data_IF_249157122754
#
_entry.id   IF_249157122754
#
_cell.length_a   1.000
_cell.length_b   1.000
_cell.length_c   1.000
_cell.angle_alpha   90.00
_cell.angle_beta   90.00
_cell.angle_gamma   90.00
#
_symmetry.space_group_name_H-M   'P 1'
#
loop_
_entity.id
_entity.type
_entity.pdbx_description
1 polymer ?
#
# COMPACT_ATOMS: atom_id res chain seq x y z
N UNK A 1 15.86 -12.71 -33.61
CA UNK A 1 14.33 -13.89 -33.21
C UNK A 1 14.76 -15.07 -32.61
N UNK A 2 14.00 -15.18 -31.28
CA UNK A 2 14.09 -16.19 -30.77
C UNK A 2 12.98 -16.08 -29.34
N UNK A 3 12.03 -16.22 -29.81
CA UNK A 3 10.84 -16.77 -28.99
C UNK A 3 11.20 -17.10 -27.78
N UNK A 4 11.18 -17.45 -26.22
CA UNK A 4 11.19 -18.03 -25.38
C UNK A 4 9.83 -18.19 -24.42
N UNK A 5 9.11 -19.35 -23.91
CA UNK A 5 8.12 -19.74 -24.44
C UNK A 5 7.50 -19.14 -22.68
N UNK A 6 6.19 -18.85 -22.61
CA UNK A 6 5.29 -18.85 -21.48
C UNK A 6 5.24 -20.66 -20.66
N UNK A 7 5.79 -20.22 -19.11
CA UNK A 7 5.74 -21.48 -18.10
C UNK A 7 5.62 -20.50 -17.03
N UNK A 8 4.40 -19.99 -16.76
CA UNK A 8 3.74 -19.21 -15.45
C UNK A 8 2.54 -20.41 -15.29
N UNK A 9 3.66 -21.55 -14.74
CA UNK A 9 2.70 -22.88 -14.01
C UNK A 9 2.71 -22.31 -12.49
N UNK A 10 1.53 -22.42 -11.78
CA UNK A 10 1.37 -21.77 -10.17
C UNK A 10 2.77 -22.32 -9.16
N UNK A 11 2.94 -21.28 -8.39
CA UNK A 11 3.08 -21.80 -7.14
C UNK A 11 3.43 -20.61 -6.01
N UNK A 12 2.38 -20.65 -5.36
CA UNK A 12 2.16 -19.54 -4.40
C UNK A 12 3.33 -19.54 -3.28
N UNK A 13 4.00 -19.72 -2.49
CA UNK A 13 5.22 -20.08 -1.63
C UNK A 13 6.96 -19.83 -2.08
N UNK A 14 6.73 -18.66 -2.84
CA UNK A 14 8.39 -18.71 -2.59
C UNK A 14 8.75 -16.56 -2.76
N UNK A 15 9.58 -16.71 -1.74
CA UNK A 15 10.59 -15.05 -1.80
C UNK A 15 11.08 -14.98 -3.04
N UNK A 16 10.44 -13.76 -4.24
CA UNK A 16 10.84 -13.33 -4.69
C UNK A 16 10.28 -11.85 -5.19
N UNK A 17 10.65 -10.94 -3.66
CA UNK A 17 10.32 -9.54 -3.97
C UNK A 17 11.16 -8.65 -3.84
N UNK A 18 12.89 -9.53 -3.98
CA UNK A 18 13.60 -8.74 -4.10
C UNK A 18 14.78 -9.38 -5.27
N UNK A 19 14.53 -8.91 -6.54
CA UNK A 19 15.51 -8.80 -7.41
C UNK A 19 14.93 -7.74 -8.97
N UNK A 20 14.59 -6.38 -8.86
CA UNK A 20 15.03 -5.50 -9.59
C UNK A 20 14.36 -4.41 -9.45
N UNK A 21 15.81 -3.84 -8.39
CA UNK A 21 15.39 -1.81 -8.35
C UNK A 21 15.74 -1.09 -9.48
N UNK A 22 15.35 -1.22 -10.40
CA UNK A 22 15.82 -1.24 -11.77
C UNK A 22 14.91 -1.37 -12.75
N UNK A 23 14.38 -0.20 -13.28
CA UNK A 23 13.12 0.16 -13.93
C UNK A 23 11.79 -0.22 -13.32
N UNK A 24 11.81 0.89 -12.00
CA UNK A 24 10.37 1.65 -11.56
C UNK A 24 10.24 2.71 -12.39
N UNK A 25 9.10 2.13 -13.96
CA UNK A 25 8.48 2.65 -14.83
C UNK A 25 7.47 3.56 -14.25
N UNK A 26 7.18 4.97 -14.72
CA UNK A 26 5.95 5.82 -14.52
C UNK A 26 4.93 5.02 -14.54
N UNK A 27 4.51 3.83 -15.45
CA UNK A 27 3.36 3.17 -15.74
C UNK A 27 2.59 2.39 -14.52
N UNK A 28 3.35 1.82 -13.49
CA UNK A 28 3.34 0.57 -12.85
C UNK A 28 2.63 1.71 -11.24
N UNK A 29 2.23 3.23 -11.58
CA UNK A 29 1.42 3.97 -10.81
C UNK A 29 0.25 4.29 -11.43
N UNK A 30 -0.11 3.09 -12.74
CA UNK A 30 -1.51 3.49 -13.08
C UNK A 30 -1.98 2.25 -12.30
N UNK A 31 -2.61 3.06 -11.29
CA UNK A 31 -4.11 2.42 -10.00
C UNK A 31 -4.90 2.24 -11.24
N UNK A 32 -5.04 0.91 -11.46
CA UNK A 32 -6.47 0.34 -11.88
C UNK A 32 -7.10 0.13 -10.96
N UNK A 33 -7.94 1.50 -11.38
CA UNK A 33 -8.89 1.80 -9.99
C UNK A 33 -10.18 1.04 -10.39
N UNK A 34 -9.99 0.17 -11.64
CA UNK A 34 -11.30 -0.32 -12.23
C UNK A 34 -11.87 -1.63 -11.74
N UNK A 35 -10.96 -2.28 -11.11
CA UNK A 35 -11.21 -3.59 -10.20
C UNK A 35 -11.40 -3.75 -9.56
N UNK A 36 -11.23 -3.15 -8.34
CA UNK A 36 -11.06 -3.26 -6.44
C UNK A 36 -12.34 -2.88 -6.11
N UNK A 37 -13.32 -1.60 -6.55
CA UNK A 37 -14.45 -1.53 -5.44
C UNK A 37 -15.03 -1.89 -6.00
N UNK A 38 -16.08 -2.65 -5.79
CA UNK A 38 -17.31 -2.95 -5.85
C UNK A 38 -18.29 -2.00 -5.21
N UNK A 39 -17.51 -0.84 -5.33
CA UNK A 39 -18.22 0.72 -4.72
C UNK A 39 -19.61 1.19 -5.73
N UNK A 40 -20.91 0.66 -4.94
CA UNK A 40 -21.57 1.94 -5.44
C UNK A 40 -21.55 3.17 -5.34
N UNK A 41 -21.64 4.08 -6.28
CA UNK A 41 -21.53 5.50 -5.77
C UNK A 41 -21.07 5.69 -4.70
N UNK A 42 -20.37 5.57 -4.33
CA UNK A 42 -20.03 6.69 -2.37
C UNK A 42 -20.34 7.95 -2.94
N UNK A 43 -21.67 8.42 -2.35
CA UNK A 43 -22.71 9.30 -1.78
C UNK A 43 -22.15 10.18 -0.74
N UNK A 44 -21.66 11.73 -1.41
CA UNK A 44 -21.81 12.98 -0.54
C UNK A 44 -20.37 13.00 0.30
N UNK A 45 -19.72 13.83 0.24
CA UNK A 45 -18.59 14.85 0.93
C UNK A 45 -18.95 14.62 2.02
N UNK A 46 -18.68 14.42 2.96
CA UNK A 46 -18.93 14.31 4.52
C UNK A 46 -18.14 15.89 5.09
N UNK A 47 -19.78 16.74 5.00
CA UNK A 47 -18.92 18.07 5.46
C UNK A 47 -19.04 18.03 6.76
N UNK A 48 -19.86 17.40 7.94
CA UNK A 48 -19.60 17.42 9.33
C UNK A 48 -19.38 16.13 9.75
N UNK A 49 -18.22 16.32 11.13
CA UNK A 49 -18.04 14.93 11.92
C UNK A 49 -19.10 14.09 12.41
N UNK A 50 -19.01 13.19 12.16
CA UNK A 50 -20.19 12.11 12.15
C UNK A 50 -20.10 12.03 14.17
N UNK A 51 -19.28 12.06 14.80
CA UNK A 51 -19.12 12.34 16.24
C UNK A 51 -19.42 13.55 16.95
N UNK A 52 -18.81 14.58 16.65
CA UNK A 52 -18.99 16.40 17.03
C UNK A 52 -19.87 17.24 16.24
N UNK A 53 -20.16 16.64 15.36
CA UNK A 53 -20.98 17.83 14.06
C UNK A 53 -20.10 19.25 13.53
N UNK A 54 -18.61 19.00 13.99
CA UNK A 54 -17.62 19.77 13.69
C UNK A 54 -17.61 19.90 12.49
N UNK A 55 -17.23 21.06 11.66
CA UNK A 55 -16.75 20.98 10.03
C UNK A 55 -15.72 20.19 9.84
N UNK A 56 -15.83 19.74 8.69
CA UNK A 56 -14.19 18.52 7.83
C UNK A 56 -13.51 19.73 7.41
N UNK A 57 -12.28 19.34 7.05
CA UNK A 57 -11.00 19.91 6.24
C UNK A 57 -10.59 19.43 5.70
N UNK A 58 -9.89 20.05 4.86
CA UNK A 58 -8.63 19.26 3.95
C UNK A 58 -7.36 19.85 4.09
N UNK A 59 -6.16 18.47 4.64
CA UNK A 59 -5.16 19.19 4.59
C UNK A 59 -4.38 19.77 3.48
N UNK A 60 -3.77 21.17 3.84
CA UNK A 60 -3.05 21.61 2.45
C UNK A 60 -2.15 20.70 1.53
N UNK A 61 -1.82 19.85 2.44
CA UNK A 61 -0.65 18.57 1.76
C UNK A 61 -1.56 17.26 0.72
N UNK A 62 -2.70 17.03 1.11
CA UNK A 62 -3.36 16.21 0.84
C UNK A 62 -4.08 16.81 -0.89
N UNK A 63 -2.95 17.82 -1.07
CA UNK A 63 -3.12 18.16 -2.88
C UNK A 63 -2.11 16.68 -3.72
N UNK A 64 -2.84 16.48 -4.73
CA UNK A 64 -2.32 15.19 -5.68
C UNK A 64 -0.95 15.48 -6.40
N UNK A 65 -0.71 17.11 -6.70
CA UNK A 65 0.29 16.86 -6.72
C UNK A 65 1.90 17.10 -5.67
N UNK A 66 1.55 17.86 -4.60
CA UNK A 66 1.94 17.12 -3.39
C UNK A 66 2.36 15.87 -2.76
N UNK A 67 1.02 14.87 -3.09
CA UNK A 67 1.32 13.63 -3.10
C UNK A 67 2.21 13.08 -3.78
N UNK A 68 2.29 13.02 -4.82
CA UNK A 68 3.23 12.44 -5.74
C UNK A 68 4.67 12.72 -5.18
N UNK A 69 4.83 14.26 -5.04
CA UNK A 69 6.31 14.58 -4.48
C UNK A 69 6.72 13.57 -3.01
N UNK A 70 5.44 13.61 -1.91
CA UNK A 70 5.64 12.82 -0.83
C UNK A 70 5.70 11.00 -1.28
N UNK A 71 5.37 10.87 -2.43
CA UNK A 71 5.94 9.67 -2.36
C UNK A 71 7.15 8.81 -3.07
N UNK A 72 7.57 9.89 -3.51
CA UNK A 72 9.17 10.29 -4.09
C UNK A 72 9.74 9.79 -2.52
N UNK A 73 9.65 11.00 -2.15
CA UNK A 73 10.11 11.36 -0.61
C UNK A 73 10.02 9.89 0.00
N UNK A 74 8.95 9.47 0.85
CA UNK A 74 8.96 8.25 1.31
C UNK A 74 9.87 7.19 0.59
N UNK A 75 10.15 6.74 -0.50
CA UNK A 75 10.79 6.07 -1.28
C UNK A 75 12.28 6.38 -1.67
N UNK A 76 12.61 7.23 -1.36
CA UNK A 76 13.99 7.84 -1.29
C UNK A 76 14.49 7.93 0.47
N UNK A 77 13.74 7.85 0.96
CA UNK A 77 14.22 8.64 2.94
C UNK A 77 13.65 7.49 3.19
N UNK A 78 12.75 7.35 3.19
CA UNK A 78 11.47 6.04 4.39
C UNK A 78 11.93 5.13 3.88
N UNK A 79 11.68 4.52 2.72
CA UNK A 79 11.70 2.64 2.72
C UNK A 79 13.03 2.91 2.66
N UNK A 80 14.52 3.14 3.04
CA UNK A 80 15.64 2.48 3.01
C UNK A 80 16.43 2.20 4.71
N UNK A 81 15.44 2.94 5.36
CA UNK A 81 14.91 2.82 7.01
C UNK A 81 14.56 1.45 7.25
N UNK A 82 13.66 0.91 6.76
CA UNK A 82 12.92 -0.37 6.46
C UNK A 82 14.22 -1.45 6.83
N UNK A 83 15.32 -1.45 5.50
CA UNK A 83 16.40 -2.31 5.37
C UNK A 83 17.26 -1.73 6.62
N UNK A 84 17.38 -0.73 6.85
CA UNK A 84 18.34 -0.18 7.98
C UNK A 84 17.56 -1.06 9.32
N UNK A 85 16.55 -1.21 9.29
CA UNK A 85 16.26 -2.22 10.45
C UNK A 85 15.94 -3.63 10.43
N UNK A 86 15.92 -4.19 9.27
CA UNK A 86 16.18 -5.63 9.21
C UNK A 86 17.62 -6.07 9.38
N UNK A 87 18.28 -4.80 8.80
CA UNK A 87 20.05 -5.16 8.85
C UNK A 87 20.20 -5.43 10.50
N UNK A 88 19.62 -4.00 11.36
CA UNK A 88 20.11 -4.27 12.85
C UNK A 88 19.42 -5.65 13.65
N UNK A 89 18.97 -6.51 12.86
CA UNK A 89 18.19 -7.55 13.62
C UNK A 89 16.52 -7.24 13.99
N UNK A 90 16.03 -6.10 14.04
CA UNK A 90 14.80 -5.81 13.83
C UNK A 90 13.56 -6.49 13.12
N UNK A 91 12.81 -7.39 14.23
CA UNK A 91 11.61 -8.33 13.33
C UNK A 91 10.60 -7.30 12.59
N UNK A 92 10.84 -7.35 11.33
CA UNK A 92 9.81 -6.68 10.28
C UNK A 92 8.92 -7.46 9.87
N UNK A 93 7.44 -7.14 10.48
CA UNK A 93 6.59 -7.96 9.57
C UNK A 93 5.75 -6.78 9.06
N UNK A 94 5.54 -7.68 7.36
CA UNK A 94 4.57 -6.46 6.38
C UNK A 94 3.53 -7.56 6.29
N UNK A 95 2.19 -6.59 6.09
CA UNK A 95 1.09 -6.89 5.80
C UNK A 95 0.66 -5.78 4.79
N UNK A 96 -0.59 -6.71 4.20
CA UNK A 96 -1.47 -6.14 2.97
C UNK A 96 -1.96 -5.10 3.76
N UNK A 97 -2.15 -3.84 2.85
CA UNK A 97 -3.67 -2.62 3.27
C UNK A 97 -4.17 -2.22 2.55
N UNK A 98 -4.39 -3.31 1.77
CA UNK A 98 -5.37 -2.99 0.31
C UNK A 98 -6.73 -3.28 0.88
N UNK A 99 -7.11 -4.34 1.68
CA UNK A 99 -8.54 -4.75 2.19
C UNK A 99 -9.38 -3.74 2.88
N UNK A 100 -10.29 -4.34 3.34
CA UNK A 100 -10.86 -3.51 4.33
C UNK A 100 -10.39 -3.48 5.56
N UNK A 101 -10.26 -1.87 6.30
CA UNK A 101 -9.77 -1.51 7.89
C UNK A 101 -10.10 -2.96 8.55
N UNK A 102 -10.92 -3.64 8.58
CA UNK A 102 -11.17 -4.70 9.69
C UNK A 102 -10.78 -5.77 9.51
N UNK A 103 -10.25 -6.15 8.34
CA UNK A 103 -9.46 -7.24 7.77
C UNK A 103 -8.16 -7.21 7.91
N UNK A 104 -7.64 -5.52 7.53
CA UNK A 104 -6.01 -5.29 7.87
C UNK A 104 -5.72 -5.36 9.45
N UNK A 105 -6.85 -4.94 10.32
CA UNK A 105 -6.56 -5.39 11.40
C UNK A 105 -6.56 -6.52 12.46
N UNK A 106 -7.58 -7.54 11.98
CA UNK A 106 -7.39 -9.07 12.23
C UNK A 106 -5.92 -9.39 11.49
N UNK A 107 -5.33 -9.02 10.56
CA UNK A 107 -3.99 -9.30 10.26
C UNK A 107 -2.79 -9.04 10.76
N UNK A 108 -3.20 -7.90 11.78
CA UNK A 108 -1.89 -7.04 12.37
C UNK A 108 -2.20 -7.85 13.93
N UNK A 109 -3.53 -7.80 14.63
CA UNK A 109 -3.44 -8.92 15.38
C UNK A 109 -3.13 -10.05 15.52
N UNK A 110 -2.99 -10.95 14.53
CA UNK A 110 -2.72 -12.20 14.34
C UNK A 110 -1.11 -12.18 14.33
N UNK A 111 -0.42 -11.32 13.39
CA UNK A 111 1.03 -11.43 13.50
C UNK A 111 1.37 -10.78 15.09
N UNK A 112 0.92 -10.21 15.80
CA UNK A 112 1.51 -9.82 17.00
C UNK A 112 0.95 -10.82 18.27
N UNK A 113 0.32 -11.76 17.64
CA UNK A 113 -0.20 -12.63 18.84
C UNK A 113 -0.84 -12.07 19.54
N UNK A 114 -1.79 -11.45 19.69
CA UNK A 114 -3.08 -10.49 20.01
C UNK A 114 -3.91 -11.33 20.10
N UNK A 115 -4.97 -12.11 21.19
CA UNK A 115 -6.14 -12.97 20.69
C UNK A 115 -7.57 -11.99 21.52
N UNK A 116 -8.09 -11.47 20.37
CA UNK A 116 -9.41 -10.67 20.37
C UNK A 116 -10.65 -11.57 21.65
#
# INVERSE_FOLDING_TARGET
AQQINEVFGDNPTSNRFIKKVRDFKNEDFIFTAANFYGSKKRKAKLQRCAFCSGPTRKRTLDDPEIIKVRLKEFADRTYPIIEGMESRGYTVKRIDGLPAPYKVHESVMKVLGISQ
#
